data_IF_572636998918
#
_entry.id   IF_572636998918
#
_cell.length_a   1.000
_cell.length_b   1.000
_cell.length_c   1.000
_cell.angle_alpha   90.00
_cell.angle_beta   90.00
_cell.angle_gamma   90.00
#
_symmetry.space_group_name_H-M   'P 1'
#
loop_
_entity.id
_entity.type
_entity.pdbx_description
1 polymer ?
#
# COMPACT_ATOMS: atom_id res chain seq x y z
N UNK A 1 -68.35 1.95 -77.29
CA UNK A 1 -69.11 3.05 -77.35
C UNK A 1 -69.89 2.75 -75.94
N UNK A 2 -69.36 2.92 -74.85
CA UNK A 2 -69.75 1.89 -73.29
C UNK A 2 -69.19 3.32 -72.28
N UNK A 3 -68.19 3.37 -71.96
CA UNK A 3 -67.41 3.76 -71.00
C UNK A 3 -67.92 5.77 -70.97
N UNK A 4 -68.23 5.92 -72.50
CA UNK A 4 -69.12 7.72 -72.53
C UNK A 4 -69.65 8.02 -71.90
N UNK A 5 -70.97 6.72 -72.22
CA UNK A 5 -72.17 6.70 -72.00
C UNK A 5 -72.09 6.84 -70.36
N UNK A 6 -72.04 5.72 -69.84
CA UNK A 6 -71.55 5.56 -68.45
C UNK A 6 -71.20 6.75 -67.87
N UNK A 7 -70.01 7.26 -68.23
CA UNK A 7 -69.09 8.68 -67.34
C UNK A 7 -70.47 9.81 -67.92
N UNK A 8 -71.50 9.94 -68.68
CA UNK A 8 -72.19 11.41 -69.03
C UNK A 8 -73.48 10.73 -68.05
N UNK A 9 -73.88 9.57 -67.63
CA UNK A 9 -75.07 9.42 -67.42
C UNK A 9 -74.64 9.59 -65.63
N UNK A 10 -73.62 9.57 -65.17
CA UNK A 10 -73.37 9.52 -63.86
C UNK A 10 -72.20 10.82 -63.44
N UNK A 11 -72.37 11.79 -64.59
CA UNK A 11 -71.33 12.80 -64.58
C UNK A 11 -71.81 13.82 -62.86
N UNK A 12 -73.14 13.91 -62.75
CA UNK A 12 -73.40 14.34 -61.58
C UNK A 12 -72.59 13.60 -60.09
N UNK A 13 -72.63 12.59 -60.07
CA UNK A 13 -72.44 11.73 -59.03
C UNK A 13 -70.52 12.20 -59.06
N UNK A 14 -69.81 12.22 -59.80
CA UNK A 14 -68.66 12.52 -60.48
C UNK A 14 -68.60 14.13 -59.74
N UNK A 15 -69.35 14.75 -59.90
CA UNK A 15 -68.91 16.41 -59.69
C UNK A 15 -69.51 16.76 -58.32
N UNK A 16 -69.78 15.98 -57.48
CA UNK A 16 -69.76 16.12 -55.80
C UNK A 16 -68.94 17.20 -55.35
N UNK A 17 -69.67 18.38 -54.27
CA UNK A 17 -68.14 19.25 -54.08
C UNK A 17 -68.11 18.78 -53.61
N UNK A 18 -66.21 18.61 -53.67
CA UNK A 18 -65.29 18.04 -52.31
C UNK A 18 -65.71 18.69 -51.20
N UNK A 19 -65.14 17.85 -50.21
CA UNK A 19 -65.08 17.81 -48.98
C UNK A 19 -64.47 19.07 -48.47
N UNK A 20 -65.34 20.02 -47.66
CA UNK A 20 -65.16 21.70 -47.32
C UNK A 20 -63.50 21.84 -46.72
N UNK A 21 -62.90 23.02 -47.27
CA UNK A 21 -61.46 22.95 -46.66
C UNK A 21 -60.79 22.73 -45.57
N UNK A 22 -61.63 22.47 -44.56
CA UNK A 22 -60.91 22.20 -43.16
C UNK A 22 -60.97 20.72 -42.87
N UNK A 23 -61.75 20.11 -43.63
CA UNK A 23 -61.56 18.78 -43.55
C UNK A 23 -60.57 17.97 -43.43
N UNK A 24 -59.61 18.27 -44.16
CA UNK A 24 -58.52 17.69 -43.85
C UNK A 24 -57.68 17.95 -42.41
N UNK A 25 -57.75 19.05 -41.79
CA UNK A 25 -57.16 19.45 -40.94
C UNK A 25 -57.96 18.91 -39.73
N UNK A 26 -59.15 18.61 -39.61
CA UNK A 26 -59.79 18.20 -38.70
C UNK A 26 -59.33 16.20 -38.65
N UNK A 27 -59.09 15.66 -39.72
CA UNK A 27 -58.35 14.13 -40.34
C UNK A 27 -57.27 14.51 -39.46
N UNK A 28 -56.11 15.15 -39.72
CA UNK A 28 -55.32 15.20 -39.57
C UNK A 28 -54.60 15.30 -37.89
N UNK A 29 -56.20 15.78 -37.30
CA UNK A 29 -56.10 15.86 -35.46
C UNK A 29 -56.36 14.20 -35.26
N UNK A 30 -57.42 13.79 -36.18
CA UNK A 30 -58.04 12.76 -35.14
C UNK A 30 -56.87 11.74 -36.19
N UNK A 31 -55.85 11.54 -36.39
CA UNK A 31 -54.48 10.62 -36.33
C UNK A 31 -53.98 10.66 -35.48
N UNK A 32 -53.63 9.56 -34.69
CA UNK A 32 -52.67 9.22 -33.63
C UNK A 32 -51.85 9.64 -34.04
N UNK A 33 -50.93 10.90 -33.41
CA UNK A 33 -49.48 10.95 -33.56
C UNK A 33 -48.95 10.19 -33.01
N UNK A 34 -48.49 9.23 -33.32
CA UNK A 34 -47.79 8.00 -32.77
C UNK A 34 -46.53 8.56 -31.65
N UNK A 35 -46.74 8.61 -30.89
CA UNK A 35 -45.80 9.39 -29.60
C UNK A 35 -44.72 8.66 -29.38
N UNK A 36 -43.84 8.66 -30.06
CA UNK A 36 -42.28 7.44 -29.95
C UNK A 36 -41.89 7.52 -28.30
N UNK A 37 -42.39 6.98 -28.04
CA UNK A 37 -41.86 6.78 -26.04
C UNK A 37 -40.54 6.70 -26.28
N UNK A 38 -39.57 7.72 -26.00
CA UNK A 38 -38.17 8.15 -26.38
C UNK A 38 -37.87 7.18 -24.90
N UNK A 39 -38.03 6.32 -24.64
CA UNK A 39 -37.29 5.12 -23.44
C UNK A 39 -35.29 5.15 -23.59
N UNK A 40 -35.11 5.57 -24.79
CA UNK A 40 -33.82 5.94 -25.39
C UNK A 40 -33.20 6.99 -24.92
N UNK A 41 -34.12 8.00 -25.30
CA UNK A 41 -33.73 9.72 -24.93
C UNK A 41 -33.62 9.99 -22.89
N UNK A 42 -34.60 8.77 -22.47
CA UNK A 42 -34.81 8.87 -21.27
C UNK A 42 -33.44 8.17 -20.45
N UNK A 43 -32.92 6.78 -21.22
CA UNK A 43 -31.99 5.89 -21.07
C UNK A 43 -30.54 7.42 -20.75
N UNK A 44 -30.84 7.40 -21.81
CA UNK A 44 -29.45 8.91 -22.27
C UNK A 44 -29.58 10.40 -21.70
N UNK A 45 -30.59 10.55 -20.77
CA UNK A 45 -30.17 11.69 -19.83
C UNK A 45 -30.27 10.60 -18.42
N UNK A 46 -30.34 9.49 -18.36
CA UNK A 46 -30.20 9.24 -16.66
C UNK A 46 -29.02 8.27 -16.45
N UNK A 47 -28.18 7.78 -17.51
CA UNK A 47 -26.80 7.22 -17.77
C UNK A 47 -25.81 8.10 -16.70
N UNK A 48 -25.76 9.54 -16.62
CA UNK A 48 -24.76 10.06 -15.98
C UNK A 48 -25.26 9.56 -14.18
N UNK A 49 -26.40 9.29 -13.93
CA UNK A 49 -27.17 9.12 -12.30
C UNK A 49 -26.03 7.86 -11.98
N UNK A 50 -26.44 6.74 -12.77
CA UNK A 50 -25.56 5.41 -12.93
C UNK A 50 -24.14 5.91 -12.78
N UNK A 51 -23.26 6.43 -13.49
CA UNK A 51 -22.51 7.46 -13.43
C UNK A 51 -21.53 7.83 -12.18
N UNK A 52 -22.44 8.69 -11.39
CA UNK A 52 -22.38 9.28 -10.41
C UNK A 52 -22.46 8.32 -9.37
N UNK A 53 -23.41 7.07 -9.48
CA UNK A 53 -23.14 5.81 -8.01
C UNK A 53 -22.00 5.17 -8.61
N UNK A 54 -21.46 4.83 -9.54
CA UNK A 54 -20.57 4.01 -9.40
C UNK A 54 -19.18 4.67 -9.17
N UNK A 55 -18.93 6.19 -9.54
CA UNK A 55 -18.05 7.18 -8.71
C UNK A 55 -18.28 7.15 -7.38
N UNK A 56 -19.27 7.34 -6.67
CA UNK A 56 -19.43 7.25 -5.46
C UNK A 56 -19.12 5.77 -4.55
N UNK A 57 -19.43 4.95 -5.42
CA UNK A 57 -18.93 3.44 -4.56
C UNK A 57 -17.70 2.96 -5.04
N UNK A 58 -16.75 3.75 -6.14
CA UNK A 58 -15.51 3.24 -6.59
C UNK A 58 -14.79 4.00 -5.33
N UNK A 59 -14.98 5.83 -4.99
CA UNK A 59 -14.66 6.48 -4.46
C UNK A 59 -14.88 6.41 -2.36
N UNK A 60 -15.65 5.73 -2.17
CA UNK A 60 -15.83 5.21 -1.02
C UNK A 60 -15.16 3.72 -0.76
N UNK A 61 -15.15 2.95 -2.50
CA UNK A 61 -13.85 1.41 -2.02
C UNK A 61 -12.55 2.18 -1.72
N UNK A 62 -12.75 3.08 -1.99
CA UNK A 62 -10.95 3.01 -2.09
C UNK A 62 -10.50 4.44 -0.69
N UNK A 63 -11.64 5.39 -0.35
CA UNK A 63 -11.52 5.77 1.28
C UNK A 63 -11.94 4.77 2.03
N UNK A 64 -12.35 3.71 2.03
CA UNK A 64 -12.71 2.27 2.90
C UNK A 64 -11.40 1.57 2.48
N UNK A 65 -10.63 1.61 1.45
CA UNK A 65 -9.33 0.92 1.48
C UNK A 65 -8.12 1.68 1.96
N UNK A 66 -8.28 3.26 1.94
CA UNK A 66 -7.69 4.05 2.69
C UNK A 66 -7.82 4.32 4.14
N UNK A 67 -8.48 3.83 4.65
CA UNK A 67 -9.52 4.03 6.03
C UNK A 67 -8.70 3.03 6.56
N UNK A 68 -8.87 1.68 6.11
CA UNK A 68 -8.09 0.34 6.53
C UNK A 68 -6.67 0.04 6.70
N UNK A 69 -5.96 0.76 5.70
CA UNK A 69 -4.55 0.69 5.42
C UNK A 69 -3.92 1.61 6.82
N UNK A 70 -3.51 0.40 7.72
CA UNK A 70 -2.97 0.90 8.90
C UNK A 70 -1.73 1.32 8.14
N UNK A 71 -1.93 3.23 8.10
CA UNK A 71 -0.21 3.73 7.74
C UNK A 71 0.04 4.02 8.88
N UNK A 72 1.23 2.83 9.25
CA UNK A 72 2.28 2.65 10.12
C UNK A 72 3.58 3.57 9.57
N UNK A 73 3.24 4.85 9.76
CA UNK A 73 4.22 5.46 9.80
C UNK A 73 5.50 5.43 10.35
N UNK A 74 6.02 4.88 10.04
CA UNK A 74 7.71 4.20 10.46
C UNK A 74 8.07 5.76 10.76
N UNK A 75 8.33 6.34 11.81
CA UNK A 75 8.95 7.32 12.19
C UNK A 75 10.43 7.45 12.29
N UNK A 76 10.83 7.50 10.86
CA UNK A 76 12.23 7.20 10.87
C UNK A 76 12.88 8.33 11.18
N UNK A 77 13.46 8.46 12.62
CA UNK A 77 14.15 9.41 13.25
C UNK A 77 15.48 9.56 12.36
N UNK A 78 16.06 10.22 12.04
CA UNK A 78 17.57 10.24 10.82
C UNK A 78 18.22 10.14 11.65
N UNK A 79 18.49 10.41 13.21
CA UNK A 79 19.25 10.27 13.74
C UNK A 79 19.49 9.02 14.26
N UNK A 80 18.55 8.32 14.63
CA UNK A 80 18.39 6.74 15.25
C UNK A 80 19.19 5.60 14.09
N UNK A 81 18.71 6.07 12.69
CA UNK A 81 19.09 5.38 11.65
C UNK A 81 21.28 5.32 11.64
N UNK A 82 21.49 6.81 11.98
CA UNK A 82 22.93 7.07 12.02
C UNK A 82 23.60 6.73 13.06
N UNK A 83 22.85 6.70 14.21
CA UNK A 83 23.22 6.15 15.50
C UNK A 83 23.43 4.02 15.18
N UNK A 84 22.59 3.31 14.48
CA UNK A 84 22.56 2.36 14.29
C UNK A 84 23.35 1.82 13.60
N UNK A 85 23.84 2.48 12.71
CA UNK A 85 25.12 2.10 11.39
C UNK A 85 26.41 2.73 12.32
N UNK A 86 26.62 3.31 13.46
CA UNK A 86 27.56 3.64 13.94
C UNK A 86 28.09 2.70 14.97
N UNK A 87 26.93 1.86 15.71
CA UNK A 87 27.35 0.90 16.56
C UNK A 87 27.22 -0.28 16.21
N UNK A 88 26.64 -0.48 15.51
CA UNK A 88 26.57 -1.81 14.39
C UNK A 88 27.39 -2.29 13.77
N UNK A 89 28.28 -1.29 12.91
CA UNK A 89 29.63 -1.33 12.30
C UNK A 89 30.76 -1.79 13.29
N UNK A 90 30.99 -1.02 14.33
CA UNK A 90 31.61 -1.10 15.56
C UNK A 90 31.74 -3.17 16.37
N UNK A 91 30.49 -3.01 16.58
CA UNK A 91 30.27 -4.26 17.37
C UNK A 91 30.84 -5.46 16.36
N UNK A 92 30.67 -4.90 14.74
CA UNK A 92 30.72 -6.09 13.83
C UNK A 92 32.33 -6.14 13.96
N UNK A 93 33.11 -4.57 13.96
CA UNK A 93 34.48 -5.09 13.67
C UNK A 93 35.04 -5.71 15.05
N UNK A 94 34.53 -5.77 16.39
CA UNK A 94 34.72 -6.06 17.54
C UNK A 94 35.01 -7.36 17.25
N UNK A 95 33.78 -7.82 16.97
CA UNK A 95 33.26 -9.46 16.68
C UNK A 95 33.87 -10.09 15.92
N UNK A 96 34.71 -9.27 14.29
CA UNK A 96 35.78 -10.25 13.86
C UNK A 96 37.47 -10.06 14.47
N UNK A 97 37.37 -9.06 15.11
CA UNK A 97 38.57 -8.77 15.79
C UNK A 97 38.55 -10.18 16.83
N UNK A 98 37.59 -10.52 17.44
CA UNK A 98 37.08 -11.61 18.13
C UNK A 98 37.52 -13.25 17.82
N UNK A 99 36.75 -13.26 16.52
CA UNK A 99 36.63 -14.32 15.62
C UNK A 99 37.97 -14.78 15.07
N UNK A 100 39.10 -13.99 15.18
CA UNK A 100 40.70 -13.97 14.78
C UNK A 100 41.49 -14.89 16.16
N UNK A 101 40.72 -14.91 17.33
CA UNK A 101 41.39 -15.43 18.43
C UNK A 101 41.15 -16.86 18.31
N UNK A 102 42.20 -17.75 18.77
CA UNK A 102 41.87 -19.58 18.42
C UNK A 102 40.71 -19.68 19.79
N UNK A 103 39.63 -20.37 19.41
CA UNK A 103 38.48 -20.50 20.13
C UNK A 103 38.85 -21.41 21.89
N UNK A 104 40.35 -22.21 21.18
CA UNK A 104 40.64 -22.34 23.07
C UNK A 104 41.44 -21.23 23.68
N UNK A 105 41.83 -20.32 23.37
CA UNK A 105 42.27 -18.72 23.94
C UNK A 105 41.55 -18.61 24.76
N UNK A 106 40.16 -17.61 24.03
CA UNK A 106 39.06 -17.71 24.47
C UNK A 106 38.52 -17.67 25.60
N UNK A 107 38.66 -19.20 26.11
CA UNK A 107 37.74 -19.54 26.98
C UNK A 107 36.66 -19.48 27.10
N UNK A 108 35.55 -19.35 25.85
CA UNK A 108 34.21 -19.19 25.98
C UNK A 108 33.47 -20.69 25.17
N UNK A 109 32.76 -21.16 25.32
CA UNK A 109 32.33 -21.88 25.10
C UNK A 109 31.28 -21.61 23.54
N UNK A 110 30.40 -22.34 23.09
CA UNK A 110 29.81 -22.02 22.20
C UNK A 110 28.62 -21.34 22.03
N UNK A 111 28.17 -21.36 23.23
CA UNK A 111 26.39 -20.98 23.60
C UNK A 111 27.04 -19.30 24.52
N UNK A 112 28.14 -19.28 25.02
CA UNK A 112 28.20 -17.73 25.01
C UNK A 112 28.93 -17.01 23.93
N UNK A 113 29.99 -17.71 23.24
CA UNK A 113 29.69 -16.90 21.78
C UNK A 113 28.43 -17.03 20.57
N UNK A 114 27.57 -17.52 20.76
CA UNK A 114 26.47 -16.75 20.36
C UNK A 114 25.77 -15.95 20.65
N UNK A 115 25.82 -15.61 22.57
CA UNK A 115 25.53 -14.25 23.11
C UNK A 115 26.07 -13.13 22.78
N UNK A 116 27.27 -13.32 22.15
CA UNK A 116 28.16 -12.35 21.38
C UNK A 116 27.40 -11.66 19.97
N UNK A 117 26.85 -12.16 19.50
CA UNK A 117 26.61 -12.14 18.35
C UNK A 117 25.76 -10.85 18.29
N UNK A 118 25.74 -9.76 17.55
CA UNK A 118 25.00 -8.59 17.18
C UNK A 118 22.83 -9.44 17.05
N UNK A 119 22.95 -9.56 16.39
CA UNK A 119 21.63 -10.19 16.39
C UNK A 119 21.24 -11.76 17.32
N UNK A 120 21.18 -11.54 18.67
CA UNK A 120 20.99 -12.27 19.78
C UNK A 120 19.31 -12.47 19.50
N UNK A 121 18.58 -13.16 20.46
CA UNK A 121 17.54 -13.01 21.06
C UNK A 121 16.90 -11.55 21.83
N UNK A 122 17.90 -11.03 22.44
CA UNK A 122 17.30 -9.98 22.76
C UNK A 122 17.42 -8.73 22.38
N UNK A 123 18.25 -8.75 21.34
CA UNK A 123 18.29 -7.37 20.21
C UNK A 123 17.01 -7.71 19.09
N UNK A 124 16.85 -9.13 18.63
CA UNK A 124 15.39 -9.30 18.37
C UNK A 124 14.31 -9.06 18.95
N UNK A 125 14.53 -8.99 20.11
CA UNK A 125 12.43 -8.46 21.26
C UNK A 125 12.71 -7.24 21.10
N UNK A 126 14.04 -6.81 21.01
CA UNK A 126 14.02 -5.02 20.81
C UNK A 126 13.55 -4.24 19.45
N UNK A 127 13.96 -5.00 18.62
CA UNK A 127 13.81 -4.61 17.08
C UNK A 127 12.12 -5.01 17.22
N UNK A 128 11.96 -6.18 16.68
CA UNK A 128 10.00 -5.84 17.09
C UNK A 128 9.34 -5.29 18.46
N UNK A 129 9.68 -5.39 19.43
CA UNK A 129 8.92 -4.14 20.07
C UNK A 129 9.00 -2.67 19.50
N UNK A 130 10.15 -2.40 18.53
CA UNK A 130 10.38 -0.80 18.17
C UNK A 130 9.09 -0.96 16.87
N UNK A 131 9.14 -2.03 15.84
CA UNK A 131 8.60 -2.48 14.57
C UNK A 131 6.97 -1.84 15.40
N UNK A 132 6.86 -2.90 16.48
CA UNK A 132 5.33 -2.55 16.90
C UNK A 132 5.02 -1.22 17.73
N UNK A 133 6.27 -0.73 17.91
CA UNK A 133 5.79 1.04 19.01
C UNK A 133 6.84 1.80 17.84
N UNK A 134 6.71 2.32 17.24
CA UNK A 134 8.23 3.28 16.30
C UNK A 134 8.20 4.33 17.15
N UNK A 135 7.19 4.97 17.93
CA UNK A 135 6.71 6.18 18.51
C UNK A 135 7.98 6.59 19.97
N UNK A 136 7.98 4.95 20.04
CA UNK A 136 8.43 4.65 21.47
C UNK A 136 9.87 5.29 21.95
N UNK A 137 10.60 5.98 23.10
CA UNK A 137 11.35 6.82 23.18
C UNK A 137 11.93 5.61 24.37
N UNK A 138 10.94 5.23 24.91
CA UNK A 138 11.74 3.91 25.54
C UNK A 138 12.38 2.99 24.97
N UNK A 139 11.61 2.43 24.06
CA UNK A 139 12.51 1.14 23.55
C UNK A 139 13.97 1.65 22.70
N UNK A 140 13.59 2.87 22.08
CA UNK A 140 15.00 3.77 21.58
C UNK A 140 16.16 3.41 22.03
N UNK A 141 15.78 3.52 23.44
CA UNK A 141 16.42 4.21 24.82
C UNK A 141 17.25 3.07 25.12
N UNK A 142 16.47 1.59 25.04
CA UNK A 142 17.08 0.21 25.31
C UNK A 142 17.66 -0.03 24.20
N UNK A 143 17.72 0.44 22.97
CA UNK A 143 18.12 -0.21 21.96
C UNK A 143 19.42 0.01 22.10
N UNK A 144 19.69 1.44 21.91
CA UNK A 144 21.19 2.52 22.32
C UNK A 144 22.04 1.72 23.64
N UNK A 145 21.13 1.96 24.56
CA UNK A 145 22.17 0.95 25.80
C UNK A 145 22.15 -0.28 25.72
N UNK A 146 21.74 -0.95 24.83
CA UNK A 146 22.01 -2.29 24.31
C UNK A 146 23.11 -2.43 23.63
N UNK A 147 23.13 -1.80 22.40
CA UNK A 147 24.38 -2.04 21.88
C UNK A 147 25.84 -1.05 22.63
N UNK A 148 25.57 -0.41 23.38
CA UNK A 148 26.73 0.43 24.65
C UNK A 148 27.12 -0.87 25.02
N UNK A 149 26.39 -1.62 26.15
CA UNK A 149 26.38 -2.44 27.16
C UNK A 149 27.20 -3.75 25.81
N UNK A 150 27.33 -4.20 24.90
CA UNK A 150 27.23 -5.11 23.30
C UNK A 150 28.86 -4.74 23.52
N UNK A 151 29.07 -3.27 23.59
CA UNK A 151 30.43 -2.69 22.69
C UNK A 151 31.54 -3.27 24.10
N UNK A 152 30.61 -2.62 25.29
CA UNK A 152 31.66 -2.89 26.51
C UNK A 152 32.27 -4.31 26.54
N UNK A 153 30.90 -4.54 27.08
CA UNK A 153 31.57 -6.22 27.41
C UNK A 153 32.50 -6.82 25.79
N UNK A 154 32.41 -6.54 24.92
CA UNK A 154 33.70 -6.83 23.42
C UNK A 154 34.54 -6.15 23.82
N UNK A 155 34.69 -5.00 24.66
CA UNK A 155 36.18 -4.10 25.08
C UNK A 155 36.53 -4.77 26.13
N UNK A 156 35.92 -5.37 26.68
CA UNK A 156 36.33 -5.82 28.01
C UNK A 156 36.92 -7.17 28.00
N UNK A 157 36.12 -8.13 26.97
CA UNK A 157 36.62 -9.34 26.66
C UNK A 157 38.33 -9.39 25.72
N UNK A 158 38.23 -8.28 24.80
CA UNK A 158 39.37 -8.00 23.46
C UNK A 158 40.45 -7.32 24.48
N UNK A 159 39.92 -6.65 25.37
CA UNK A 159 41.78 -6.15 26.74
C UNK A 159 41.93 -7.31 27.40
N UNK A 160 40.88 -7.94 27.65
CA UNK A 160 41.69 -9.13 29.01
C UNK A 160 42.71 -10.10 27.49
N UNK A 161 42.07 -10.28 26.33
CA UNK A 161 43.18 -11.11 25.18
C UNK A 161 44.16 -10.19 25.81
N UNK A 162 44.16 -9.21 25.33
CA UNK A 162 45.71 -8.31 25.06
C UNK A 162 46.73 -8.07 26.06
N UNK A 163 45.70 -8.32 27.43
CA UNK A 163 46.70 -8.40 28.56
C UNK A 163 47.66 -9.61 28.93
N UNK A 164 46.94 -10.84 28.23
CA UNK A 164 47.06 -12.21 28.15
C UNK A 164 48.29 -12.67 27.65
N UNK A 165 48.29 -12.00 26.35
CA UNK A 165 49.22 -12.01 25.20
C UNK A 165 50.70 -10.91 25.17
N UNK A 166 50.29 -9.93 25.79
CA UNK A 166 51.23 -8.67 26.16
C UNK A 166 52.01 -8.78 27.51
N UNK A 167 51.88 -9.92 28.47
CA UNK A 167 53.05 -10.43 29.42
C UNK A 167 54.49 -11.12 28.92
N UNK A 168 55.16 -10.50 29.10
CA UNK A 168 56.35 -11.62 28.37
C UNK A 168 56.67 -12.74 29.66
N UNK A 169 56.95 -14.01 29.69
CA UNK A 169 57.30 -14.92 30.30
C UNK A 169 58.91 -14.17 30.67
N UNK A 170 58.77 -13.63 31.56
CA UNK A 170 60.50 -12.74 32.20
C UNK A 170 60.94 -14.07 32.63
N UNK A 171 61.70 -15.29 31.94
CA UNK A 171 63.04 -15.62 33.12
C UNK A 171 62.70 -16.87 34.28
N UNK A 172 63.13 -18.01 34.38
CA UNK A 172 64.50 -18.83 34.89
C UNK A 172 64.54 -20.06 34.38
N UNK A 173 65.21 -19.85 33.31
CA UNK A 173 66.52 -20.36 33.17
C UNK A 173 67.39 -19.13 34.29
N UNK A 174 67.70 -20.27 35.09
CA UNK A 174 69.12 -20.48 35.68
C UNK A 174 69.11 -21.39 36.41
N UNK A 175 70.63 -22.58 36.01
CA UNK A 175 71.41 -23.39 36.26
C UNK A 175 70.96 -24.45 37.06
#
# INVERSE_FOLDING_TARGET
>A
MKLEDFIKQHRDSFEEEGPGPGLWARLEKELPVRQKTSVVRMMAKHWWKAAILIALIANAGLLVKYANTKQDVAVVIPEMEEMELYYTSKIEQKLDELKAIPADQLGLDSTTRAELELRNETYLLLEKELTENPGNERIRSAMVRYYQMKLDLLDKILSEQEKHTSSPSTKKDVL
#
